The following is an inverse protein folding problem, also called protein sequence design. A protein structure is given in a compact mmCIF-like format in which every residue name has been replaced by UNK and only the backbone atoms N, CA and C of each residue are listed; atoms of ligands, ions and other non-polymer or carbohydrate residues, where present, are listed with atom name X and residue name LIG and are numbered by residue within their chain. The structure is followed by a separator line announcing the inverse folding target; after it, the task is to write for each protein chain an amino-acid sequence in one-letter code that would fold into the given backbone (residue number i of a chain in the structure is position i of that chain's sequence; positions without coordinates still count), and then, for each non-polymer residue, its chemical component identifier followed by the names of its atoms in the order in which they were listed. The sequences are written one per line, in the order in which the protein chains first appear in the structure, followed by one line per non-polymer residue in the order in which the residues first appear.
data_IF_420719932768
#
_entry.id   IF_420719932768
#
_cell.length_a   1.000
_cell.length_b   1.000
_cell.length_c   1.000
_cell.angle_alpha   90.00
_cell.angle_beta   90.00
_cell.angle_gamma   90.00
#
_symmetry.space_group_name_H-M   'P 1'
#
loop_
_entity.id
_entity.type
_entity.pdbx_description
1 polymer ?
#
# COMPACT_ATOMS: atom_id res chain seq x y z
N UNK A 1 7.53 -6.77 7.99
CA UNK A 1 6.06 -6.53 7.52
C UNK A 1 6.15 -5.27 8.71
N UNK A 2 6.70 -4.85 9.56
CA UNK A 2 6.88 -3.91 10.37
C UNK A 2 6.39 -2.25 9.37
N UNK A 3 7.77 -2.58 8.48
CA UNK A 3 7.44 -1.36 7.71
C UNK A 3 5.90 -1.57 6.63
N UNK A 4 5.16 -2.13 6.80
CA UNK A 4 4.18 -1.86 5.70
C UNK A 4 3.10 -1.58 6.43
N UNK A 5 2.66 -1.99 7.88
CA UNK A 5 1.87 -1.60 9.11
C UNK A 5 2.03 -0.18 9.37
N UNK A 6 3.54 0.14 10.07
CA UNK A 6 3.65 1.38 10.06
C UNK A 6 3.13 2.84 9.15
N UNK A 7 3.74 1.88 8.15
CA UNK A 7 3.14 2.69 6.75
C UNK A 7 1.58 2.88 6.56
N UNK A 8 1.04 2.35 6.78
CA UNK A 8 -0.98 1.82 6.73
C UNK A 8 -1.29 2.67 7.72
N UNK A 9 -0.82 2.55 9.20
CA UNK A 9 -1.45 3.12 10.81
C UNK A 9 -0.73 4.70 10.42
N UNK A 10 0.05 5.03 9.51
CA UNK A 10 0.40 6.83 9.43
C UNK A 10 -0.24 7.06 8.36
N UNK A 11 -1.35 6.89 7.25
CA UNK A 11 -1.62 6.78 6.28
C UNK A 11 -2.61 8.26 6.73
N UNK A 12 -3.02 8.62 7.65
CA UNK A 12 -4.06 9.73 7.95
C UNK A 12 -2.76 11.19 7.67
N UNK A 13 -1.85 10.99 8.64
CA UNK A 13 -0.80 12.02 8.53
C UNK A 13 -0.23 12.16 6.83
N UNK A 14 -0.52 11.68 6.07
CA UNK A 14 -0.32 12.27 4.55
C UNK A 14 -1.62 13.78 4.23
N UNK A 15 -2.65 13.56 5.10
CA UNK A 15 -3.48 14.51 5.15
C UNK A 15 -3.12 15.87 5.95
N UNK A 16 -1.90 15.90 6.80
CA UNK A 16 -1.51 17.03 7.46
C UNK A 16 -1.08 18.05 6.50
N UNK A 17 -0.29 17.89 5.51
CA UNK A 17 -0.17 19.49 4.72
C UNK A 17 -1.24 20.06 3.94
N UNK A 18 -2.22 19.24 3.51
CA UNK A 18 -3.27 19.39 2.93
C UNK A 18 -4.55 20.06 3.80
N UNK A 19 -4.78 19.83 5.14
CA UNK A 19 -5.19 20.63 6.22
C UNK A 19 -5.22 21.41 6.60
N UNK A 20 -3.49 21.82 7.06
CA UNK A 20 -3.05 22.69 6.99
C UNK A 20 -3.14 24.27 5.89
N UNK A 21 -2.76 23.41 4.82
CA UNK A 21 -2.33 24.08 3.76
C UNK A 21 -0.90 24.66 3.73
N UNK A 22 -0.35 24.18 4.88
CA UNK A 22 1.73 24.37 4.98
C UNK A 22 2.25 23.20 4.47
N UNK A 23 3.27 23.39 3.34
CA UNK A 23 3.87 22.34 2.61
C UNK A 23 4.91 22.11 3.63
N UNK A 24 5.73 22.91 4.39
CA UNK A 24 6.39 22.75 4.68
C UNK A 24 6.28 21.04 5.85
N UNK A 25 4.82 20.84 6.28
CA UNK A 25 4.65 19.47 7.24
C UNK A 25 4.32 18.51 6.12
N UNK A 26 4.55 18.88 4.40
CA UNK A 26 4.61 17.30 3.57
C UNK A 26 6.37 17.13 4.17
N UNK A 27 7.00 17.78 4.72
CA UNK A 27 8.32 17.37 5.06
C UNK A 27 9.00 16.22 5.74
N UNK A 28 8.27 16.44 6.60
CA UNK A 28 7.96 15.28 8.14
C UNK A 28 7.63 13.85 7.10
N UNK A 29 6.17 14.14 6.89
CA UNK A 29 5.30 13.58 6.45
C UNK A 29 6.41 11.78 5.07
N UNK A 30 6.60 13.01 4.18
CA UNK A 30 7.31 12.56 2.82
C UNK A 30 8.95 11.84 3.53
N UNK A 31 9.54 12.40 4.40
CA UNK A 31 10.59 11.78 5.17
C UNK A 31 10.14 10.69 5.86
N UNK A 32 9.26 10.91 6.76
CA UNK A 32 9.13 9.14 7.20
C UNK A 32 9.00 8.17 6.40
N UNK A 33 7.98 8.57 5.13
CA UNK A 33 7.86 7.39 4.03
C UNK A 33 8.89 7.07 3.74
N UNK A 34 9.70 7.69 3.30
CA UNK A 34 11.11 7.48 3.02
C UNK A 34 12.09 6.62 3.56
N UNK A 35 11.84 7.06 4.54
CA UNK A 35 13.17 6.70 5.62
C UNK A 35 11.89 5.02 6.22
N UNK A 36 10.81 4.55 6.65
CA UNK A 36 10.14 3.74 6.87
C UNK A 36 10.97 2.45 5.94
N UNK A 37 11.23 2.24 5.01
CA UNK A 37 11.46 1.13 4.71
C UNK A 37 13.12 0.77 4.74
N UNK A 38 13.54 1.81 5.23
CA UNK A 38 15.45 1.63 5.83
C UNK A 38 15.18 1.28 7.49
N UNK A 39 14.54 2.07 8.11
CA UNK A 39 14.25 1.73 9.22
C UNK A 39 13.86 0.23 9.61
N UNK A 40 13.03 -0.58 8.85
CA UNK A 40 12.43 -2.16 9.25
C UNK A 40 13.12 -2.55 7.79
N UNK A 41 13.90 -3.48 8.98
CA UNK A 41 15.18 -4.63 8.28
C UNK A 41 13.82 -4.84 7.40
N UNK A 42 14.40 -6.06 6.14
CA UNK A 42 13.68 -7.35 5.45
C UNK A 42 13.64 -8.13 5.76
N UNK A 43 12.37 -8.62 5.90
CA UNK A 43 11.94 -9.85 6.62
C UNK A 43 12.85 -11.52 6.36
N UNK A 44 12.95 -11.82 6.86
CA UNK A 44 13.89 -13.57 6.73
C UNK A 44 13.26 -14.51 6.30
N UNK A 45 11.63 -14.03 6.19
CA UNK A 45 10.70 -15.14 5.43
C UNK A 45 9.63 -14.67 4.91
N UNK A 46 9.23 -15.13 4.07
CA UNK A 46 8.01 -14.83 3.49
C UNK A 46 6.76 -15.19 3.77
N UNK A 47 6.65 -16.10 5.12
CA UNK A 47 5.58 -16.82 5.69
C UNK A 47 4.49 -15.35 6.33
N UNK A 48 4.67 -14.11 6.89
CA UNK A 48 4.13 -13.16 7.15
C UNK A 48 3.38 -12.08 6.17
N UNK A 49 1.68 -12.86 6.46
CA UNK A 49 0.97 -12.22 5.52
C UNK A 49 1.19 -10.83 4.72
N UNK A 50 1.50 -9.76 5.67
CA UNK A 50 2.13 -8.43 4.75
C UNK A 50 3.49 -8.90 3.56
N UNK A 51 4.21 -9.63 4.28
CA UNK A 51 5.03 -9.83 3.01
C UNK A 51 4.84 -10.57 1.66
N UNK A 52 3.88 -11.73 2.05
CA UNK A 52 3.06 -12.18 0.65
C UNK A 52 2.74 -11.07 0.17
N UNK A 53 2.07 -9.95 0.42
CA UNK A 53 1.25 -9.18 0.19
C UNK A 53 2.28 -8.31 -0.46
N UNK A 54 3.18 -7.72 -0.20
CA UNK A 54 4.45 -7.31 -1.05
C UNK A 54 4.96 -8.04 -2.31
N UNK A 55 5.13 -9.08 -2.20
CA UNK A 55 5.37 -9.96 -2.98
C UNK A 55 4.41 -10.36 -4.34
N UNK A 56 3.31 -10.86 -4.31
CA UNK A 56 2.09 -10.65 -5.11
C UNK A 56 2.05 -9.21 -5.26
N UNK A 57 2.11 -8.28 -5.31
CA UNK A 57 1.86 -6.37 -5.52
C UNK A 57 3.38 -6.62 -6.73
N UNK A 58 4.52 -7.12 -6.18
CA UNK A 58 5.41 -6.72 -7.23
C UNK A 58 5.20 -7.77 -8.51
N UNK A 59 4.51 -9.11 -8.51
CA UNK A 59 4.20 -9.76 -9.22
C UNK A 59 3.32 -9.08 -10.22
N UNK A 60 1.90 -9.17 -9.75
CA UNK A 60 0.65 -8.07 -9.80
C UNK A 60 1.07 -6.96 -11.06
N UNK A 61 2.13 -5.83 -10.37
CA UNK A 61 2.77 -5.05 -11.11
C UNK A 61 3.52 -5.52 -12.67
N UNK A 62 3.98 -6.32 -12.12
CA UNK A 62 4.56 -6.96 -13.68
C UNK A 62 4.15 -7.33 -14.71
N UNK A 63 3.07 -8.31 -14.51
CA UNK A 63 1.64 -8.57 -15.20
C UNK A 63 0.78 -7.86 -15.80
N UNK A 64 0.36 -6.63 -15.05
CA UNK A 64 -0.64 -5.73 -14.71
C UNK A 64 -1.84 -6.11 -15.24
N UNK A 65 -2.18 -7.47 -14.72
CA UNK A 65 -3.76 -7.81 -15.24
C UNK A 65 -4.80 -7.04 -15.10
N UNK A 66 -6.07 -7.29 -15.71
CA UNK A 66 -7.18 -6.52 -15.08
C UNK A 66 -8.58 -7.17 -14.70
N UNK A 67 -7.95 -7.57 -13.10
CA UNK A 67 -8.58 -8.29 -12.34
C UNK A 67 -9.51 -7.38 -11.44
N UNK A 68 -9.58 -8.31 -10.12
CA UNK A 68 -10.70 -7.23 -9.08
C UNK A 68 -9.28 -6.57 -8.20
N UNK A 69 -8.27 -6.44 -7.91
CA UNK A 69 -7.20 -6.06 -7.07
C UNK A 69 -7.10 -4.33 -8.40
N UNK A 70 -7.57 -4.79 -9.65
CA UNK A 70 -7.49 -3.26 -10.33
C UNK A 70 -8.18 -2.41 -10.02
N UNK A 71 -9.71 -3.30 -10.00
CA UNK A 71 -10.65 -2.36 -9.29
C UNK A 71 -10.34 -1.80 -7.97
N UNK A 72 -10.26 -2.35 -7.02
CA UNK A 72 -10.12 -2.38 -5.66
C UNK A 72 -8.81 -0.99 -5.31
N UNK A 73 -7.66 -1.59 -6.44
CA UNK A 73 -6.75 -0.33 -6.13
C UNK A 73 -7.04 0.89 -7.01
N UNK A 74 -8.05 1.18 -7.53
CA UNK A 74 -9.00 2.48 -8.14
C UNK A 74 -9.95 2.99 -7.06
N UNK A 75 -10.29 2.21 -6.45
CA UNK A 75 -11.42 2.50 -5.23
C UNK A 75 -10.46 2.75 -4.75
N UNK A 76 -9.55 2.50 -3.96
CA UNK A 76 -8.48 3.12 -2.87
C UNK A 76 -7.96 4.99 -3.33
N UNK A 77 -7.19 4.71 -4.66
CA UNK A 77 -7.36 6.05 -5.25
C UNK A 77 -8.40 7.03 -5.08
N UNK A 78 -9.27 6.86 -5.58
CA UNK A 78 -10.55 7.64 -5.35
C UNK A 78 -10.79 7.92 -4.18
N UNK A 79 -11.07 7.00 -2.86
CA UNK A 79 -10.84 7.13 -1.60
C UNK A 79 -9.62 8.63 -1.05
N UNK A 80 -8.43 8.36 -1.89
CA UNK A 80 -7.33 9.02 -1.01
C UNK A 80 -7.48 10.24 -1.56
N UNK A 81 -7.48 10.76 -2.95
CA UNK A 81 -8.03 11.80 -3.80
C UNK A 81 -9.24 12.54 -3.17
N UNK A 82 -10.53 11.84 -2.57
CA UNK A 82 -11.72 12.48 -2.06
C UNK A 82 -11.23 12.60 -0.75
N UNK A 83 -10.48 12.44 0.32
CA UNK A 83 -9.95 12.56 1.69
C UNK A 83 -9.06 13.42 1.13
N UNK A 84 -7.79 13.63 0.55
CA UNK A 84 -7.33 14.98 0.09
C UNK A 84 -8.03 16.70 0.05
N UNK A 85 -9.27 16.36 -0.73
CA UNK A 85 -10.28 17.00 -1.50
C UNK A 85 -11.07 17.62 -0.13
N UNK A 86 -11.34 16.62 0.74
CA UNK A 86 -11.95 17.13 1.89
C UNK A 86 -10.84 17.68 3.04
N UNK A 87 -10.36 17.41 2.80
CA UNK A 87 -9.23 17.49 4.24
C UNK A 87 -8.58 19.48 4.08
N UNK A 88 -8.34 19.82 2.44
CA UNK A 88 -8.05 20.68 1.80
C UNK A 88 -9.70 21.92 2.02
N UNK A 89 -10.39 21.69 1.94
CA UNK A 89 -11.76 21.92 2.35
C UNK A 89 -12.05 21.87 3.84
N UNK A 90 -11.34 21.47 4.46
CA UNK A 90 -11.33 21.17 6.19
C UNK A 90 -12.43 20.69 6.83
N UNK A 91 -13.23 19.77 5.87
CA UNK A 91 -14.52 19.01 5.63
C UNK A 91 -13.52 17.62 6.92
N UNK A 92 -13.68 17.70 7.80
CA UNK A 92 -13.19 16.39 8.82
C UNK A 92 -14.07 15.51 8.65
N UNK A 93 -15.97 15.10 8.47
CA UNK A 93 -15.86 13.80 9.02
C UNK A 93 -15.49 13.13 7.52
N UNK A 94 -15.98 13.92 6.08
CA UNK A 94 -15.89 13.36 4.88
C UNK A 94 -14.06 12.76 4.58
N UNK A 95 -13.34 14.15 5.29
CA UNK A 95 -11.58 13.35 5.31
C UNK A 95 -11.62 12.03 5.75
N UNK A 96 -12.42 11.87 7.34
CA UNK A 96 -11.99 11.03 7.85
C UNK A 96 -12.35 9.26 7.59
N UNK A 97 -14.00 9.82 6.89
CA UNK A 97 -14.98 8.67 6.87
C UNK A 97 -14.16 8.40 5.25
N UNK A 98 -13.21 8.86 4.51
CA UNK A 98 -12.47 8.19 2.99
C UNK A 98 -11.05 8.21 3.49
N UNK A 99 -10.90 8.61 4.18
CA UNK A 99 -9.46 7.89 4.82
C UNK A 99 -9.44 6.64 5.34
N UNK A 100 -10.49 6.23 6.50
CA UNK A 100 -10.79 5.10 6.81
C UNK A 100 -11.63 4.04 5.77
N UNK A 101 -12.12 4.10 4.41
CA UNK A 101 -12.93 3.59 3.67
C UNK A 101 -11.40 3.45 2.59
N UNK A 102 -10.26 4.17 2.85
CA UNK A 102 -9.40 4.16 1.74
C UNK A 102 -8.36 2.88 2.78
N UNK A 103 -8.07 2.97 3.79
CA UNK A 103 -7.41 2.01 4.61
C UNK A 103 -8.01 1.04 4.79
N UNK A 104 -9.50 0.30 4.94
CA UNK A 104 -9.82 -0.56 4.57
C UNK A 104 -9.79 -1.21 3.27
N UNK A 105 -9.68 -0.41 2.38
CA UNK A 105 -9.61 -0.94 0.86
C UNK A 105 -8.05 -1.78 0.50
N UNK A 106 -7.07 -0.63 1.56
CA UNK A 106 -5.86 -1.25 1.28
C UNK A 106 -5.16 -2.46 1.94
N UNK A 107 -6.44 -2.74 3.12
CA UNK A 107 -6.10 -4.25 3.42
C UNK A 107 -6.97 -5.38 2.55
N UNK A 108 -7.86 -5.32 1.97
CA UNK A 108 -8.73 -5.67 1.00
C UNK A 108 -7.77 -6.03 -0.25
N UNK A 109 -7.06 -4.81 -0.65
CA UNK A 109 -6.27 -4.97 -2.05
C UNK A 109 -4.58 -6.13 -0.93
N UNK A 110 -4.54 -5.78 0.06
CA UNK A 110 -3.20 -6.94 0.58
C UNK A 110 -3.74 -8.46 0.52
N UNK A 111 -5.17 -8.21 0.93
CA UNK A 111 -5.40 -9.58 0.94
C UNK A 111 -5.84 -10.48 -1.04
N UNK A 112 -5.81 -9.56 -1.55
CA UNK A 112 -5.86 -10.12 -3.27
C UNK A 112 -4.61 -10.14 -3.66
N UNK A 113 -3.43 -9.44 -2.90
CA UNK A 113 -2.25 -10.10 -3.24
C UNK A 113 -1.84 -10.94 -2.51
N UNK A 114 -2.25 -11.53 -1.49
CA UNK A 114 -1.93 -12.51 -0.85
C UNK A 114 -2.39 -13.44 -1.80
N UNK A 115 -3.01 -13.94 -2.19
CA UNK A 115 -4.16 -14.86 -2.89
C UNK A 115 -3.20 -14.97 -4.26
N UNK A 116 -2.99 -13.90 -4.73
CA UNK A 116 -2.36 -13.63 -6.33
C UNK A 116 -0.73 -14.14 -5.99
N UNK A 117 -0.34 -14.21 -4.91
CA UNK A 117 1.31 -14.77 -4.68
C UNK A 117 1.28 -16.44 -4.52
N UNK A 118 -0.32 -16.96 -3.83
CA UNK A 118 -0.22 -17.49 -3.43
C UNK A 118 -0.34 -18.81 -4.79
N UNK A 119 -1.27 -18.55 -5.61
CA UNK A 119 -1.69 -19.05 -6.85
C UNK A 119 -0.50 -18.78 -7.71
N UNK A 120 0.45 -17.62 -8.43
CA UNK A 120 1.54 -17.74 -8.79
C UNK A 120 2.75 -17.93 -8.09
N UNK A 121 3.03 -18.16 -7.06
CA UNK A 121 4.13 -18.39 -6.48
C UNK A 121 4.47 -20.06 -6.40
N UNK A 122 3.45 -20.77 -6.91
CA UNK A 122 3.30 -22.86 -7.33
C UNK A 122 3.67 -22.89 -8.76
N UNK A 123 3.93 -21.24 -9.56
CA UNK A 123 4.86 -21.66 -10.93
C UNK A 123 6.13 -21.49 -10.63
N UNK A 124 6.84 -23.12 -11.28
CA UNK A 124 8.39 -22.65 -11.47
C UNK A 124 9.03 -21.23 -12.04
N UNK A 125 7.93 -21.43 -13.64
CA UNK A 125 8.40 -20.39 -14.50
C UNK A 125 8.19 -19.03 -14.01
N UNK A 126 7.58 -18.94 -12.65
CA UNK A 126 7.79 -17.26 -12.26
C UNK A 126 8.67 -16.87 -11.58
N UNK A 127 9.41 -18.11 -10.49
CA UNK A 127 10.76 -17.44 -10.11
C UNK A 127 11.88 -17.10 -10.43
N UNK A 128 11.87 -15.94 -10.53
CA UNK A 128 13.04 -15.98 -11.15
C UNK A 128 14.55 -16.19 -10.65
N UNK A 129 14.59 -16.82 -9.46
CA UNK A 129 15.69 -17.36 -8.81
C UNK A 129 16.03 -18.54 -9.03
N UNK A 130 15.17 -19.57 -9.99
CA UNK A 130 15.30 -20.99 -10.16
C UNK A 130 15.07 -21.28 -11.71
N UNK A 131 15.09 -19.97 -12.37
CA UNK A 131 15.06 -19.88 -14.06
C UNK A 131 17.22 -19.98 -14.33
N UNK A 132 18.00 -19.59 -13.29
CA UNK A 132 19.08 -19.39 -13.44
C UNK A 132 20.00 -20.77 -12.92
N UNK A 133 19.20 -21.84 -12.46
CA UNK A 133 19.77 -23.48 -11.85
C UNK A 133 20.18 -23.49 -13.03
N UNK A 134 21.63 -24.40 -13.62
CA UNK A 134 21.88 -25.18 -14.91
C UNK A 134 21.57 -26.39 -14.39
#
# INVERSE_FOLDING_TARGET
PWSAWTRWASTPLVLVPFWTRQWRHAVPVVGWMLVNPVVFSRPESNDAWATRAMRGEELWIAERPRDRAAIVNLAVSVCGAGAVLAARKRRLVPAAALTLAEMALLLVYWQLMVEYYDENAADPQLDPFTAGSP
#
